data_IF_185757469614
#
_entry.id   IF_185757469614
#
_cell.length_a   1.000
_cell.length_b   1.000
_cell.length_c   1.000
_cell.angle_alpha   90.00
_cell.angle_beta   90.00
_cell.angle_gamma   90.00
#
_symmetry.space_group_name_H-M   'P 1'
#
loop_
_entity.id
_entity.type
_entity.pdbx_description
1 polymer ?
#
# COMPACT_ATOMS: atom_id res chain seq x y z
N UNK A 1 36.82 33.91 -25.45
CA UNK A 1 37.37 35.02 -24.87
C UNK A 1 36.04 36.05 -23.98
N UNK A 2 35.81 35.96 -22.86
CA UNK A 2 35.84 35.09 -21.46
C UNK A 2 34.56 34.68 -20.80
N UNK A 3 34.94 33.24 -20.14
CA UNK A 3 34.69 33.11 -18.73
C UNK A 3 33.42 33.60 -18.11
N UNK A 4 32.05 32.34 -17.79
CA UNK A 4 32.76 31.50 -16.48
C UNK A 4 31.84 32.01 -15.15
N UNK A 5 31.10 31.25 -15.27
CA UNK A 5 31.24 31.50 -13.37
C UNK A 5 29.99 30.24 -13.11
N UNK A 6 30.52 29.28 -12.57
CA UNK A 6 30.04 27.87 -11.51
C UNK A 6 29.23 28.54 -10.53
N UNK A 7 27.70 27.93 -10.10
CA UNK A 7 26.97 28.69 -9.03
C UNK A 7 27.07 27.56 -8.49
N UNK A 8 27.52 26.83 -7.65
CA UNK A 8 27.26 25.44 -6.57
C UNK A 8 26.63 26.24 -5.83
N UNK A 9 25.42 25.88 -5.30
CA UNK A 9 23.92 25.90 -4.33
C UNK A 9 24.22 24.48 -3.12
N UNK A 10 25.28 25.26 -2.28
CA UNK A 10 25.16 24.26 -1.32
C UNK A 10 23.79 24.29 -0.20
N UNK A 11 23.27 23.00 0.32
CA UNK A 11 21.70 23.06 0.84
C UNK A 11 22.14 22.72 2.26
N UNK A 12 21.85 23.61 3.07
CA UNK A 12 22.09 23.51 4.27
C UNK A 12 21.26 22.41 4.96
N UNK A 13 21.34 21.72 5.38
CA UNK A 13 20.71 20.97 6.89
C UNK A 13 20.90 21.76 7.96
N UNK A 14 19.75 22.04 8.41
CA UNK A 14 19.14 22.69 9.54
C UNK A 14 18.71 21.31 10.60
N UNK A 15 19.61 21.35 11.76
CA UNK A 15 18.91 20.10 12.65
C UNK A 15 18.78 20.96 13.98
N UNK A 16 17.39 20.97 14.10
CA UNK A 16 16.35 21.05 15.64
C UNK A 16 16.43 20.08 16.71
N UNK A 17 17.30 20.68 17.86
CA UNK A 17 17.38 19.96 19.07
C UNK A 17 16.34 20.44 19.74
N UNK A 18 15.18 19.75 20.15
CA UNK A 18 14.45 19.78 21.38
C UNK A 18 14.98 18.81 22.16
N UNK A 19 14.81 20.26 23.82
CA UNK A 19 15.22 19.79 24.87
C UNK A 19 14.35 19.39 25.54
N UNK A 20 14.36 18.15 25.94
CA UNK A 20 13.19 17.21 27.41
C UNK A 20 13.44 18.50 28.58
N UNK A 21 11.77 18.65 29.08
CA UNK A 21 12.28 18.99 30.22
C UNK A 21 11.32 18.32 31.05
N UNK A 22 12.05 17.77 32.46
CA UNK A 22 11.65 17.00 33.19
C UNK A 22 10.42 17.28 34.04
N UNK A 23 9.58 17.77 34.37
CA UNK A 23 8.62 17.83 35.81
C UNK A 23 8.12 16.63 36.16
N UNK A 24 8.45 16.16 37.46
CA UNK A 24 8.13 15.37 38.40
C UNK A 24 6.90 15.50 39.08
N UNK A 25 5.83 15.21 39.33
CA UNK A 25 4.61 15.45 40.57
C UNK A 25 3.97 13.59 41.03
N UNK A 26 4.39 13.21 41.56
CA UNK A 26 3.34 12.14 42.26
C UNK A 26 2.25 12.86 43.05
N UNK A 27 1.17 11.81 43.12
CA UNK A 27 0.20 12.07 43.87
C UNK A 27 -1.08 10.70 44.14
N UNK A 28 -0.84 10.25 44.83
CA UNK A 28 -2.08 9.06 44.86
C UNK A 28 -2.96 8.83 45.30
N UNK A 29 -4.07 8.40 44.97
CA UNK A 29 -5.78 8.29 45.40
C UNK A 29 -5.77 6.27 45.17
N UNK A 30 -5.73 6.15 45.97
CA UNK A 30 -7.06 5.05 46.02
C UNK A 30 -8.16 4.73 46.21
N UNK A 31 -8.61 4.30 45.72
CA UNK A 31 -10.25 4.37 45.46
C UNK A 31 -10.84 2.37 44.97
N UNK A 32 -10.95 1.72 46.23
CA UNK A 32 -11.79 0.52 45.73
C UNK A 32 -13.46 0.62 44.81
N UNK A 33 -13.70 0.47 43.65
CA UNK A 33 -14.87 0.06 43.17
C UNK A 33 -14.74 -1.18 42.95
N UNK A 34 -15.56 -2.10 43.14
CA UNK A 34 -16.59 -2.80 42.63
C UNK A 34 -16.36 -3.80 41.13
N UNK A 35 -15.73 -5.05 41.26
CA UNK A 35 -15.95 -6.16 40.09
C UNK A 35 -17.61 -5.87 39.68
N UNK A 36 -17.78 -5.43 38.33
CA UNK A 36 -18.75 -6.35 37.64
C UNK A 36 -18.16 -7.03 36.54
N UNK A 37 -18.78 -8.23 36.55
CA UNK A 37 -18.24 -9.10 35.93
C UNK A 37 -19.13 -8.89 34.20
N UNK A 38 -18.17 -8.18 33.45
CA UNK A 38 -18.86 -7.82 32.09
C UNK A 38 -18.55 -9.25 31.54
N UNK A 39 -19.37 -9.55 30.55
CA UNK A 39 -19.47 -11.10 29.83
C UNK A 39 -18.60 -9.96 28.46
N UNK A 40 -17.81 -10.76 27.96
CA UNK A 40 -16.44 -10.58 27.14
C UNK A 40 -17.02 -11.03 25.49
N UNK A 41 -17.93 -10.25 24.84
CA UNK A 41 -18.13 -10.93 23.26
C UNK A 41 -16.69 -11.97 22.87
N UNK A 42 -17.10 -13.27 23.20
CA UNK A 42 -16.18 -13.99 22.20
C UNK A 42 -16.18 -13.88 20.91
N UNK A 43 -15.90 -12.22 19.83
CA UNK A 43 -15.69 -12.11 18.63
C UNK A 43 -14.62 -12.88 17.99
N UNK A 44 -14.02 -13.63 18.75
CA UNK A 44 -13.11 -14.61 17.07
C UNK A 44 -13.94 -14.33 16.17
N UNK A 45 -12.73 -13.51 15.38
CA UNK A 45 -12.81 -12.78 14.39
C UNK A 45 -12.03 -14.33 13.20
N UNK A 46 -12.96 -15.09 12.61
CA UNK A 46 -12.53 -16.23 11.79
C UNK A 46 -11.65 -15.18 10.51
N UNK A 47 -10.68 -15.91 10.91
CA UNK A 47 -9.67 -15.10 10.06
C UNK A 47 -9.83 -16.28 8.95
N UNK A 48 -10.21 -15.00 7.65
CA UNK A 48 -10.50 -15.44 6.34
C UNK A 48 -9.02 -16.05 5.64
N UNK A 49 -9.24 -17.15 5.08
CA UNK A 49 -8.18 -17.86 4.52
C UNK A 49 -7.48 -17.05 3.23
N UNK A 50 -6.08 -16.73 3.29
CA UNK A 50 -5.90 -15.69 1.93
C UNK A 50 -5.91 -16.01 0.76
N UNK A 51 -6.78 -17.61 0.90
CA UNK A 51 -7.15 -17.64 -0.72
C UNK A 51 -9.10 -17.20 -0.86
N UNK A 52 -9.30 -16.81 -0.48
CA UNK A 52 -10.82 -16.07 -0.36
C UNK A 52 -10.94 -14.63 -1.31
N UNK A 53 -9.98 -14.30 -1.96
CA UNK A 53 -9.94 -12.68 -2.59
C UNK A 53 -10.57 -11.78 -1.02
N UNK A 54 -9.62 -11.48 -0.48
CA UNK A 54 -9.87 -10.71 1.08
C UNK A 54 -9.01 -9.24 0.41
N UNK A 55 -10.08 -8.14 0.87
CA UNK A 55 -9.82 -7.01 0.82
C UNK A 55 -9.37 -6.66 1.70
N UNK A 56 -8.02 -5.37 1.65
CA UNK A 56 -7.00 -5.40 2.87
C UNK A 56 -6.63 -3.72 2.93
N UNK A 57 -6.67 -2.91 3.73
CA UNK A 57 -6.56 -1.79 3.86
C UNK A 57 -4.83 -1.07 3.45
N UNK A 58 -4.44 -0.89 2.38
CA UNK A 58 -3.16 -0.29 2.46
C UNK A 58 -3.17 0.99 2.79
N UNK A 59 -1.74 1.07 3.34
CA UNK A 59 -0.91 1.97 4.00
C UNK A 59 0.39 2.59 3.02
N UNK A 60 0.99 1.85 1.90
CA UNK A 60 2.29 1.82 1.94
C UNK A 60 3.44 1.95 2.51
N UNK A 61 4.76 2.86 3.04
CA UNK A 61 5.41 3.01 3.83
C UNK A 61 4.73 3.69 5.19
N UNK A 62 3.57 4.16 4.55
CA UNK A 62 3.23 5.19 6.07
C UNK A 62 2.10 4.58 7.19
N UNK A 63 2.79 3.14 7.53
CA UNK A 63 1.97 2.37 8.59
C UNK A 63 1.75 2.96 9.66
N UNK A 64 2.67 4.26 10.64
CA UNK A 64 2.50 5.25 11.71
C UNK A 64 1.24 5.58 11.83
N UNK A 65 0.53 5.49 10.36
CA UNK A 65 -0.71 6.66 10.71
C UNK A 65 -2.15 5.61 10.81
N UNK A 66 -1.13 4.46 10.73
CA UNK A 66 -2.80 3.28 10.61
C UNK A 66 -3.59 3.86 12.25
N UNK A 67 -4.77 4.07 12.24
CA UNK A 67 -5.95 4.04 13.04
C UNK A 67 -6.74 2.93 13.15
N UNK A 68 -6.75 1.97 14.09
CA UNK A 68 -7.93 1.33 14.38
C UNK A 68 -8.79 1.63 14.25
N UNK A 69 -9.86 2.67 14.54
CA UNK A 69 -11.09 2.89 15.32
C UNK A 69 -11.39 2.87 13.19
N UNK A 70 -10.18 3.53 12.54
CA UNK A 70 -10.65 4.04 11.28
C UNK A 70 -10.51 2.62 10.70
N UNK A 71 -10.21 1.51 10.88
CA UNK A 71 -10.09 -0.01 10.85
C UNK A 71 -11.44 -0.49 11.12
N UNK A 72 -11.77 0.01 11.92
CA UNK A 72 -13.35 -0.52 12.50
C UNK A 72 -14.08 0.16 11.89
N UNK A 73 -14.23 1.32 11.69
CA UNK A 73 -15.44 2.14 10.91
C UNK A 73 -15.17 1.23 9.21
N UNK A 74 -14.27 0.89 8.68
CA UNK A 74 -14.16 0.38 7.62
C UNK A 74 -14.38 -0.98 7.65
N UNK A 75 -14.93 -1.73 8.31
CA UNK A 75 -14.66 -3.22 8.99
C UNK A 75 -13.39 -3.63 7.94
N UNK A 76 -12.74 -3.11 8.21
CA UNK A 76 -11.26 -3.80 7.79
C UNK A 76 -10.84 -4.75 8.82
N UNK A 77 -10.36 -6.12 7.55
CA UNK A 77 -9.70 -7.38 8.37
C UNK A 77 -8.31 -7.55 8.05
N UNK A 78 -7.76 -6.91 6.96
CA UNK A 78 -6.46 -6.83 6.83
C UNK A 78 -5.74 -5.43 6.59
N UNK A 79 -4.42 -5.49 6.80
CA UNK A 79 -3.78 -4.38 6.72
C UNK A 79 -2.46 -4.73 5.58
N UNK A 80 -2.12 -4.21 4.68
CA UNK A 80 -1.17 -4.14 3.56
C UNK A 80 -0.35 -2.51 4.24
N UNK A 81 1.35 -2.94 4.06
CA UNK A 81 2.34 -2.33 4.12
C UNK A 81 3.36 -2.61 3.43
N UNK A 82 4.78 -1.66 3.45
CA UNK A 82 5.97 -2.29 3.18
C UNK A 82 7.04 -1.55 4.04
N UNK A 83 8.24 -2.68 3.74
CA UNK A 83 9.40 -2.15 4.91
C UNK A 83 10.81 -1.60 3.66
N UNK A 84 11.11 -0.33 4.18
CA UNK A 84 12.26 0.10 3.01
C UNK A 84 13.31 -0.72 3.86
N UNK A 85 13.68 -1.64 2.74
CA UNK A 85 15.42 -2.07 3.68
C UNK A 85 16.82 -1.63 4.08
N UNK A 86 16.88 -0.56 3.69
CA UNK A 86 17.72 0.14 4.58
C UNK A 86 16.98 0.70 5.90
N UNK A 87 16.00 0.87 6.03
CA UNK A 87 15.77 1.23 7.69
C UNK A 87 16.30 0.21 8.45
N UNK A 88 16.70 -1.05 8.28
CA UNK A 88 17.09 -1.97 8.85
C UNK A 88 18.66 -1.75 9.19
N UNK A 89 19.34 -0.60 8.90
CA UNK A 89 20.58 -0.24 9.50
C UNK A 89 20.57 0.90 10.52
N UNK A 90 19.40 1.23 10.98
CA UNK A 90 18.61 2.20 11.88
C UNK A 90 18.89 1.81 13.47
N UNK A 91 19.46 0.46 13.40
CA UNK A 91 18.82 -0.21 15.12
C UNK A 91 18.10 -1.63 14.52
N UNK A 92 17.22 -1.70 16.16
CA UNK A 92 16.84 -3.07 15.85
C UNK A 92 15.51 -2.96 14.76
N UNK A 93 15.37 -3.90 13.78
CA UNK A 93 14.07 -3.51 12.92
C UNK A 93 12.70 -3.85 13.31
N UNK A 94 12.62 -4.46 14.07
CA UNK A 94 11.56 -4.70 15.68
C UNK A 94 10.73 -3.30 15.75
N UNK A 95 11.85 -2.14 16.48
CA UNK A 95 11.39 -0.83 16.95
C UNK A 95 11.49 0.10 15.85
N UNK A 96 11.32 -0.18 14.67
CA UNK A 96 10.88 0.18 13.44
C UNK A 96 9.09 1.13 13.62
N UNK A 97 8.50 1.87 13.67
CA UNK A 97 7.32 2.03 13.10
C UNK A 97 6.40 1.36 12.17
N UNK A 98 7.29 1.10 11.18
CA UNK A 98 6.30 0.02 9.98
C UNK A 98 6.48 -1.41 10.66
N UNK A 99 7.20 -2.09 10.81
CA UNK A 99 7.45 -3.07 11.93
C UNK A 99 6.27 -3.76 13.51
N UNK A 100 6.80 -2.41 14.23
CA UNK A 100 5.92 -2.65 15.22
C UNK A 100 4.58 -2.46 15.06
N UNK A 101 4.04 -1.54 14.06
CA UNK A 101 2.80 -1.53 13.88
C UNK A 101 2.29 -2.59 13.18
N UNK A 102 2.77 -3.15 12.05
CA UNK A 102 2.21 -4.76 11.32
C UNK A 102 2.14 -5.95 12.30
N UNK A 103 3.45 -5.49 13.56
CA UNK A 103 3.33 -7.35 14.36
C UNK A 103 1.73 -6.49 14.87
N UNK A 104 1.54 -5.44 15.96
CA UNK A 104 1.00 -5.35 16.75
C UNK A 104 -0.52 -5.52 16.21
N UNK A 105 -0.96 -5.10 14.69
CA UNK A 105 -1.87 -5.51 13.89
C UNK A 105 -2.21 -6.95 13.65
N UNK A 106 -1.06 -7.38 13.81
CA UNK A 106 -1.16 -9.20 13.72
C UNK A 106 -1.44 -9.86 15.15
N UNK A 107 -1.10 -9.35 16.31
CA UNK A 107 -1.19 -9.50 17.36
C UNK A 107 -2.67 -9.49 17.93
N UNK A 108 -3.65 -8.60 17.25
CA UNK A 108 -4.70 -8.14 17.38
C UNK A 108 -5.82 -9.25 16.48
N UNK A 109 -5.41 -10.05 16.12
CA UNK A 109 -6.39 -10.73 14.77
C UNK A 109 -6.25 -10.22 13.06
N UNK A 110 -5.46 -9.09 12.88
CA UNK A 110 -5.48 -8.48 11.87
C UNK A 110 -4.86 -9.41 10.74
N UNK A 111 -5.03 -10.03 9.63
CA UNK A 111 -4.03 -10.21 8.81
C UNK A 111 -3.24 -8.94 8.07
N UNK A 112 -2.01 -9.86 8.10
CA UNK A 112 -0.66 -8.60 7.36
C UNK A 112 -0.13 -9.29 6.65
N UNK A 113 -0.03 -8.32 5.55
CA UNK A 113 0.67 -8.34 4.21
C UNK A 113 1.80 -7.72 4.17
N UNK A 114 3.07 -7.76 3.85
CA UNK A 114 4.27 -6.98 3.79
C UNK A 114 5.48 -7.09 2.87
N UNK A 115 5.13 -5.96 2.37
CA UNK A 115 6.27 -6.37 1.06
C UNK A 115 8.16 -5.69 1.40
N UNK A 116 8.68 -6.31 1.19
CA UNK A 116 10.17 -5.79 1.15
C UNK A 116 10.63 -5.13 0.56
N UNK A 117 11.01 -3.73 0.69
CA UNK A 117 11.12 -2.74 -0.66
C UNK A 117 12.67 -2.33 -0.28
N UNK A 118 13.15 -2.43 -1.54
CA UNK A 118 14.53 -2.42 -2.40
C UNK A 118 14.44 -0.73 -3.07
N UNK A 119 14.93 0.25 -2.58
CA UNK A 119 15.29 1.62 -2.96
C UNK A 119 16.41 1.24 -4.39
N UNK A 120 16.29 0.81 -5.39
CA UNK A 120 17.43 0.77 -6.04
C UNK A 120 17.63 1.58 -7.24
N UNK A 121 16.66 2.73 -7.40
CA UNK A 121 16.58 3.35 -8.37
C UNK A 121 17.37 4.65 -8.94
N UNK A 122 18.27 4.96 -7.72
CA UNK A 122 19.84 6.03 -7.99
C UNK A 122 21.34 5.16 -7.79
N UNK A 123 20.82 3.19 -7.28
CA UNK A 123 22.10 3.09 -6.65
C UNK A 123 22.22 1.79 -7.94
N UNK A 124 23.31 1.05 -8.06
CA UNK A 124 23.46 0.31 -8.98
C UNK A 124 23.09 -0.88 -8.18
N UNK A 125 22.78 -2.25 -9.09
CA UNK A 125 21.93 -3.25 -8.62
C UNK A 125 23.19 -4.50 -8.20
N UNK A 126 22.46 -4.60 -6.75
CA UNK A 126 23.70 -5.62 -6.28
C UNK A 126 23.63 -7.05 -6.86
N UNK A 127 25.72 -7.23 -7.34
CA UNK A 127 25.40 -8.54 -7.68
C UNK A 127 26.36 -9.50 -6.98
N UNK A 128 25.96 -10.84 -7.61
CA UNK A 128 26.69 -11.61 -6.64
C UNK A 128 28.31 -11.53 -6.21
N UNK A 129 28.31 -11.90 -5.01
CA UNK A 129 29.72 -11.64 -4.71
C UNK A 129 30.04 -10.26 -4.11
N UNK A 130 29.52 -9.56 -4.31
CA UNK A 130 29.94 -8.17 -4.15
C UNK A 130 29.78 -7.92 -2.18
N UNK A 131 30.43 -7.01 -1.74
CA UNK A 131 29.35 -6.18 -0.90
C UNK A 131 28.52 -5.64 -0.49
N UNK A 132 28.07 -4.91 -1.74
CA UNK A 132 26.78 -4.49 -1.81
C UNK A 132 26.00 -5.80 -1.62
N UNK A 133 25.88 -6.59 -2.56
CA UNK A 133 24.96 -8.15 -2.17
C UNK A 133 24.76 -8.40 -0.57
N UNK A 134 26.08 -8.17 0.20
CA UNK A 134 26.85 -9.13 0.74
C UNK A 134 25.98 -7.57 2.28
N UNK A 135 25.67 -6.69 2.08
CA UNK A 135 24.91 -5.99 2.95
C UNK A 135 23.57 -5.87 2.75
N UNK A 136 22.59 -6.52 1.44
CA UNK A 136 21.46 -6.52 1.33
C UNK A 136 21.21 -7.73 2.06
N UNK A 137 21.67 -8.98 1.95
CA UNK A 137 21.74 -10.07 3.10
C UNK A 137 21.93 -9.77 4.09
N UNK A 138 22.62 -9.06 4.95
CA UNK A 138 22.98 -8.73 6.30
C UNK A 138 21.63 -7.98 6.83
N UNK A 139 21.03 -6.95 5.97
CA UNK A 139 19.40 -6.67 6.39
C UNK A 139 18.49 -7.77 6.57
N UNK A 140 18.34 -8.31 5.41
CA UNK A 140 17.63 -9.68 5.55
C UNK A 140 17.74 -10.42 6.66
N UNK A 141 18.91 -10.83 7.47
CA UNK A 141 18.86 -11.39 8.44
C UNK A 141 18.58 -10.18 9.47
N UNK A 142 18.53 -9.65 9.70
CA UNK A 142 18.02 -8.54 10.74
C UNK A 142 16.67 -8.96 10.52
N UNK A 143 15.66 -8.53 9.55
CA UNK A 143 14.65 -8.34 9.35
C UNK A 143 13.39 -9.71 9.52
N UNK A 144 14.01 -10.73 8.71
CA UNK A 144 13.60 -11.73 8.53
C UNK A 144 12.80 -12.72 10.16
N UNK A 145 14.28 -12.35 11.64
CA UNK A 145 13.50 -12.92 12.25
C UNK A 145 12.34 -12.28 13.11
N UNK A 146 11.99 -11.16 12.70
CA UNK A 146 11.23 -10.06 13.21
C UNK A 146 9.56 -10.51 12.66
N UNK A 147 9.76 -10.64 11.19
CA UNK A 147 8.60 -10.84 10.61
C UNK A 147 8.22 -12.65 10.01
N UNK A 148 9.02 -13.59 10.19
CA UNK A 148 8.66 -14.99 9.25
C UNK A 148 7.94 -15.33 10.67
N UNK A 149 6.65 -16.00 10.51
CA UNK A 149 5.91 -16.44 11.41
C UNK A 149 5.04 -15.31 12.03
N UNK A 150 5.08 -14.53 11.84
CA UNK A 150 4.38 -13.48 12.34
C UNK A 150 3.45 -12.43 11.53
N UNK A 151 3.78 -12.02 10.25
CA UNK A 151 3.18 -11.74 9.23
C UNK A 151 2.19 -13.12 8.59
N UNK A 152 1.24 -13.22 7.51
CA UNK A 152 0.59 -13.87 7.21
C UNK A 152 1.57 -13.90 5.75
N UNK A 153 1.76 -12.57 5.00
CA UNK A 153 1.66 -12.61 3.66
C UNK A 153 3.20 -11.57 3.15
N UNK A 154 4.30 -12.65 2.77
CA UNK A 154 5.66 -11.53 2.89
C UNK A 154 5.77 -11.61 1.35
N UNK A 155 5.64 -10.06 0.69
CA UNK A 155 6.04 -10.09 -0.84
C UNK A 155 8.10 -10.01 -0.86
N UNK A 156 8.47 -10.53 -1.61
CA UNK A 156 9.82 -10.30 -1.67
C UNK A 156 9.86 -9.32 -3.30
N UNK A 157 10.31 -7.93 -2.38
CA UNK A 157 10.24 -7.30 -3.64
C UNK A 157 9.05 -5.53 -3.38
N UNK A 158 9.08 -4.81 -4.09
CA UNK A 158 7.94 -3.88 -4.29
C UNK A 158 8.24 -3.05 -5.43
N UNK A 159 7.38 -3.01 -6.46
CA UNK A 159 7.80 -2.34 -8.04
C UNK A 159 8.91 -2.63 -8.62
N UNK A 160 9.97 -4.14 -8.38
CA UNK A 160 10.84 -3.73 -8.77
C UNK A 160 11.51 -3.14 -10.22
N UNK A 161 10.95 -3.37 -11.13
CA UNK A 161 10.98 -2.69 -12.20
C UNK A 161 10.55 -1.58 -12.96
N UNK A 162 10.00 -0.68 -11.72
CA UNK A 162 10.48 0.96 -11.37
C UNK A 162 11.38 1.51 -10.79
N UNK A 163 11.57 0.14 -9.10
CA UNK A 163 12.46 1.13 -8.18
C UNK A 163 13.66 0.50 -8.73
N UNK A 164 14.22 0.52 -9.74
CA UNK A 164 15.36 -0.35 -10.19
C UNK A 164 16.12 0.90 -11.33
N UNK A 165 16.74 1.00 -11.54
CA UNK A 165 17.62 1.73 -12.61
C UNK A 165 17.04 0.89 -14.15
N UNK A 166 16.73 1.78 -15.09
CA UNK A 166 15.89 1.65 -16.24
C UNK A 166 17.56 0.36 -16.94
N UNK A 167 18.72 0.66 -17.14
CA UNK A 167 19.97 -0.23 -17.48
C UNK A 167 19.70 -1.31 -16.72
N UNK A 168 19.39 -1.38 -15.48
CA UNK A 168 19.35 -2.84 -14.52
C UNK A 168 18.45 -3.79 -14.90
N UNK A 169 17.08 -3.23 -15.32
CA UNK A 169 15.70 -3.78 -15.39
C UNK A 169 16.17 -4.89 -16.58
N UNK A 170 16.99 -6.14 -16.03
CA UNK A 170 17.33 -7.37 -16.85
C UNK A 170 17.84 -8.37 -16.22
N UNK A 171 18.69 -9.52 -16.71
CA UNK A 171 18.84 -10.42 -15.86
C UNK A 171 19.80 -10.02 -14.53
N UNK A 172 20.16 -9.00 -15.03
CA UNK A 172 21.23 -8.47 -13.17
C UNK A 172 19.69 -8.28 -12.26
N UNK A 173 18.53 -7.95 -12.16
CA UNK A 173 17.83 -7.57 -11.31
C UNK A 173 16.89 -8.62 -11.38
N UNK A 174 17.03 -9.78 -12.21
CA UNK A 174 16.65 -11.29 -11.55
C UNK A 174 17.82 -11.84 -10.80
N UNK A 175 18.83 -11.92 -11.27
CA UNK A 175 20.02 -12.26 -10.10
C UNK A 175 19.77 -11.69 -8.74
N UNK A 176 19.70 -10.29 -8.57
CA UNK A 176 19.45 -10.22 -7.18
C UNK A 176 18.38 -10.43 -6.37
N UNK A 177 17.27 -10.76 -7.05
CA UNK A 177 15.51 -10.78 -6.45
C UNK A 177 15.87 -12.04 -6.17
N UNK A 178 16.57 -12.75 -7.39
CA UNK A 178 16.66 -14.83 -7.03
C UNK A 178 17.40 -14.99 -5.85
N UNK A 179 17.91 -14.15 -5.53
CA UNK A 179 19.04 -14.58 -4.54
C UNK A 179 18.46 -14.18 -2.81
N UNK A 180 17.85 -12.94 -3.36
CA UNK A 180 17.16 -12.58 -2.00
C UNK A 180 15.81 -13.51 -1.95
N UNK A 181 15.05 -13.63 -2.56
CA UNK A 181 13.95 -15.06 -2.46
C UNK A 181 14.80 -16.12 -1.75
N UNK A 182 15.45 -16.74 -2.27
CA UNK A 182 17.13 -18.29 -1.88
C UNK A 182 17.08 -17.92 -0.41
N UNK A 183 17.24 -16.76 0.06
CA UNK A 183 17.79 -16.05 1.42
C UNK A 183 16.41 -16.68 2.15
N UNK A 184 15.47 -15.50 1.71
CA UNK A 184 14.21 -15.54 2.50
C UNK A 184 13.63 -16.84 2.92
N UNK A 185 13.53 -18.35 1.56
CA UNK A 185 13.09 -19.43 1.33
C UNK A 185 13.82 -19.97 2.30
N UNK A 186 15.37 -19.77 2.58
CA UNK A 186 16.09 -20.91 3.28
C UNK A 186 16.17 -20.72 5.04
N UNK A 187 16.01 -19.23 5.21
CA UNK A 187 15.59 -19.06 6.01
C UNK A 187 14.41 -19.36 6.89
N UNK A 188 12.94 -19.59 6.09
CA UNK A 188 11.87 -20.04 6.40
C UNK A 188 11.96 -21.27 6.70
N UNK A 189 12.69 -22.03 5.84
CA UNK A 189 12.82 -24.12 6.04
C UNK A 189 13.49 -23.98 7.26
N UNK A 190 14.52 -23.00 7.55
CA UNK A 190 15.03 -23.61 8.86
C UNK A 190 14.57 -23.19 10.20
N UNK A 191 13.60 -21.75 10.48
CA UNK A 191 13.77 -21.37 11.26
C UNK A 191 11.94 -21.22 11.38
N UNK A 192 10.95 -21.54 10.87
CA UNK A 192 9.72 -21.80 10.53
C UNK A 192 9.56 -23.49 10.33
N UNK A 193 8.50 -23.75 11.52
CA UNK A 193 7.89 -24.99 11.71
C UNK A 193 6.96 -25.48 10.30
N UNK A 194 6.49 -26.63 10.19
CA UNK A 194 6.01 -26.46 8.71
C UNK A 194 4.06 -26.40 9.13
N UNK A 195 4.27 -25.86 10.08
CA UNK A 195 2.78 -24.65 10.38
C UNK A 195 3.37 -23.39 10.25
N UNK A 196 4.09 -23.17 9.50
CA UNK A 196 4.38 -21.28 9.05
C UNK A 196 3.34 -20.88 8.23
N UNK A 197 3.07 -19.79 8.94
CA UNK A 197 1.88 -19.24 8.41
C UNK A 197 1.95 -18.13 7.39
N UNK A 198 3.03 -17.34 7.43
CA UNK A 198 3.87 -16.75 6.60
C UNK A 198 4.19 -17.29 4.81
N UNK A 199 3.25 -16.84 3.98
CA UNK A 199 3.19 -17.23 2.78
C UNK A 199 4.55 -16.31 1.97
N UNK A 200 5.21 -17.03 1.27
CA UNK A 200 6.23 -16.55 0.27
C UNK A 200 5.47 -15.98 -1.19
N UNK A 201 5.43 -14.42 -1.19
CA UNK A 201 4.81 -14.05 -2.70
C UNK A 201 6.33 -13.11 -3.77
N UNK A 202 6.80 -13.19 -4.75
CA UNK A 202 7.26 -12.04 -5.25
C UNK A 202 6.19 -11.22 -6.16
N UNK A 203 6.81 -9.78 -6.13
CA UNK A 203 6.61 -8.90 -6.71
C UNK A 203 7.20 -7.43 -6.21
N UNK A 204 6.04 -6.18 -6.27
CA UNK A 204 5.04 -6.77 -7.42
C UNK A 204 5.31 -6.20 -8.82
N UNK A 205 4.59 -6.62 -9.85
CA UNK A 205 4.92 -6.54 -11.10
C UNK A 205 4.10 -5.35 -11.41
N UNK A 206 4.29 -4.23 -12.31
CA UNK A 206 3.61 -2.85 -12.81
C UNK A 206 3.58 -3.08 -14.09
N UNK A 207 2.83 -2.06 -14.88
CA UNK A 207 2.22 -1.46 -15.94
C UNK A 207 2.21 -2.45 -17.27
N UNK A 208 1.78 -3.96 -16.47
CA UNK A 208 1.42 -5.26 -17.85
C UNK A 208 0.44 -4.89 -18.64
N UNK A 209 -0.10 -3.34 -18.40
CA UNK A 209 -0.73 -3.33 -19.37
C UNK A 209 0.06 -2.62 -20.54
N UNK A 210 1.21 -2.65 -20.77
CA UNK A 210 1.82 -2.01 -21.87
C UNK A 210 2.75 -3.11 -22.04
N UNK A 211 2.82 -3.63 -23.76
CA UNK A 211 3.28 -4.76 -24.09
C UNK A 211 4.59 -4.31 -24.13
N UNK A 212 5.63 -3.47 -23.90
CA UNK A 212 6.59 -3.31 -23.59
C UNK A 212 7.49 -3.67 -22.65
N UNK A 213 6.59 -3.90 -21.72
CA UNK A 213 6.77 -4.61 -20.29
C UNK A 213 6.79 -5.66 -20.12
N UNK A 214 6.39 -6.42 -21.11
CA UNK A 214 6.34 -8.15 -21.09
C UNK A 214 8.14 -8.51 -21.71
N UNK A 215 8.78 -8.20 -21.24
CA UNK A 215 10.31 -7.82 -21.46
C UNK A 215 10.79 -9.64 -20.51
N UNK A 216 11.96 -10.28 -21.23
CA UNK A 216 12.48 -11.45 -21.51
C UNK A 216 13.24 -11.40 -19.49
N UNK A 217 13.36 -10.31 -18.85
CA UNK A 217 13.73 -9.83 -17.35
C UNK A 217 11.93 -10.70 -16.59
N UNK A 218 10.93 -9.90 -16.88
CA UNK A 218 9.56 -10.45 -16.88
C UNK A 218 9.49 -11.71 -17.01
N UNK A 219 9.33 -12.24 -18.19
CA UNK A 219 9.23 -13.45 -18.55
C UNK A 219 10.23 -14.84 -17.18
N UNK A 220 11.66 -14.44 -16.93
CA UNK A 220 12.10 -14.72 -16.14
C UNK A 220 11.61 -14.81 -15.21
N UNK A 221 10.68 -13.25 -14.42
CA UNK A 221 10.59 -13.33 -12.96
C UNK A 221 9.29 -14.40 -13.46
N UNK A 222 8.53 -15.08 -14.07
CA UNK A 222 7.54 -15.74 -13.91
C UNK A 222 7.99 -16.95 -14.30
N UNK A 223 8.69 -17.53 -14.44
CA UNK A 223 9.36 -18.55 -14.84
C UNK A 223 10.22 -19.01 -12.77
N UNK A 224 10.81 -18.25 -12.62
CA UNK A 224 11.30 -18.09 -11.42
C UNK A 224 10.05 -18.33 -10.15
N UNK A 225 9.26 -17.54 -10.39
CA UNK A 225 7.73 -18.01 -9.18
C UNK A 225 7.60 -19.18 -9.58
N UNK A 226 6.68 -19.72 -10.72
CA UNK A 226 6.16 -21.03 -11.37
C UNK A 226 7.38 -22.32 -10.70
N UNK A 227 8.50 -22.24 -11.10
CA UNK A 227 9.16 -23.22 -10.55
C UNK A 227 9.81 -23.13 -9.12
N UNK A 228 9.88 -22.21 -8.55
CA UNK A 228 10.24 -22.27 -7.28
C UNK A 228 8.91 -22.88 -6.29
N UNK A 229 8.73 -23.83 -5.39
CA UNK A 229 8.26 -24.37 -4.66
C UNK A 229 7.73 -23.76 -3.73
N UNK A 230 8.54 -23.06 -2.92
CA UNK A 230 8.00 -22.02 -1.77
C UNK A 230 7.40 -20.92 -1.94
N UNK A 231 7.18 -20.44 -2.89
CA UNK A 231 6.73 -19.32 -3.86
C UNK A 231 5.27 -19.68 -4.29
N UNK A 232 4.24 -19.18 -3.57
CA UNK A 232 3.08 -19.30 -3.75
C UNK A 232 2.26 -18.46 -4.55
N UNK A 233 2.92 -17.43 -5.52
CA UNK A 233 2.56 -16.33 -6.35
C UNK A 233 3.00 -15.46 -6.72
N UNK A 234 2.53 -14.41 -7.03
CA UNK A 234 2.99 -13.52 -7.79
C UNK A 234 2.33 -11.86 -7.19
N UNK A 235 2.64 -11.04 -6.81
CA UNK A 235 2.31 -9.84 -6.32
C UNK A 235 1.73 -8.63 -7.56
N UNK A 236 0.66 -8.24 -8.15
CA UNK A 236 0.86 -7.31 -9.32
C UNK A 236 -0.10 -5.80 -8.52
N UNK A 237 0.41 -4.56 -9.12
CA UNK A 237 0.18 -3.33 -9.17
C UNK A 237 -0.49 -2.88 -10.39
N UNK A 238 -1.47 -2.82 -10.37
CA UNK A 238 -2.43 -2.16 -11.84
C UNK A 238 -3.31 -0.78 -11.35
N UNK A 239 -2.43 0.00 -11.38
CA UNK A 239 -2.38 1.50 -11.44
C UNK A 239 -2.98 1.53 -13.29
N UNK A 240 -3.84 1.71 -13.38
CA UNK A 240 -4.64 1.60 -14.55
C UNK A 240 -5.08 3.35 -15.39
N UNK A 241 -5.19 3.39 -16.57
CA UNK A 241 -6.19 4.07 -16.88
C UNK A 241 -7.26 4.11 -17.50
N UNK A 242 -7.81 2.78 -16.69
CA UNK A 242 -9.39 2.49 -17.37
C UNK A 242 -9.81 0.84 -16.43
N UNK A 243 -10.61 1.03 -16.17
CA UNK A 243 -11.05 -0.60 -15.39
C UNK A 243 -10.48 -1.43 -16.42
N UNK A 244 -10.66 -1.45 -17.57
CA UNK A 244 -10.25 -2.56 -18.66
C UNK A 244 -9.04 -2.72 -18.64
N UNK A 245 -8.30 -1.82 -18.58
CA UNK A 245 -6.84 -2.20 -18.65
C UNK A 245 -6.13 -2.91 -17.75
N UNK A 246 -6.27 -3.35 -16.58
CA UNK A 246 -6.23 -4.43 -15.58
C UNK A 246 -6.17 -5.53 -15.91
N UNK A 247 -7.09 -6.14 -17.06
CA UNK A 247 -7.23 -7.07 -17.78
C UNK A 247 -5.93 -8.04 -17.79
N UNK A 248 -5.32 -7.17 -18.77
CA UNK A 248 -4.12 -7.47 -19.25
C UNK A 248 -3.07 -7.80 -18.45
N UNK A 249 -2.87 -7.57 -17.35
CA UNK A 249 -2.10 -7.97 -15.92
C UNK A 249 -2.79 -9.53 -15.40
N UNK A 250 -4.00 -9.70 -15.67
CA UNK A 250 -4.27 -10.91 -15.34
C UNK A 250 -4.20 -11.62 -16.44
N UNK A 251 -4.37 -11.27 -17.58
CA UNK A 251 -3.76 -12.73 -19.18
C UNK A 251 -2.46 -12.69 -19.58
N UNK A 252 -1.72 -11.85 -18.44
CA UNK A 252 -0.09 -12.11 -18.32
C UNK A 252 0.24 -13.03 -17.43
N UNK A 253 0.07 -12.50 -15.87
CA UNK A 253 -0.17 -13.98 -14.82
C UNK A 253 -0.36 -15.04 -14.96
N UNK A 254 -1.93 -15.42 -14.89
CA UNK A 254 -2.59 -16.06 -14.80
C UNK A 254 -2.05 -17.48 -15.41
N UNK A 255 -2.05 -17.47 -17.01
CA UNK A 255 -0.98 -18.71 -17.71
C UNK A 255 0.29 -18.95 -17.00
N UNK A 256 0.77 -18.59 -16.63
CA UNK A 256 2.54 -18.46 -15.93
C UNK A 256 2.47 -18.72 -14.65
N UNK A 257 1.17 -18.52 -13.95
CA UNK A 257 1.20 -19.79 -12.72
C UNK A 257 0.94 -20.76 -12.76
N UNK A 258 1.74 -21.83 -11.27
CA UNK A 258 1.04 -23.05 -11.17
C UNK A 258 -0.55 -23.08 -11.16
N UNK A 259 -1.03 -24.26 -11.16
CA UNK A 259 -2.04 -24.65 -10.66
C UNK A 259 -2.73 -24.15 -9.24
N UNK A 260 -1.51 -24.96 -8.37
CA UNK A 260 -1.59 -24.07 -6.51
C UNK A 260 -1.35 -22.47 -6.49
N UNK A 261 -0.93 -22.08 -7.07
CA UNK A 261 -0.37 -20.75 -6.93
C UNK A 261 -1.55 -19.63 -6.95
N UNK A 262 -1.55 -18.47 -6.19
CA UNK A 262 -1.95 -17.24 -6.21
C UNK A 262 -1.77 -16.25 -7.07
N UNK A 263 -2.64 -15.05 -6.80
CA UNK A 263 -2.24 -13.63 -6.82
C UNK A 263 -2.44 -13.38 -5.71
N UNK A 264 -1.88 -12.07 -5.83
CA UNK A 264 -1.37 -10.96 -5.50
C UNK A 264 -1.91 -9.82 -5.42
N UNK A 265 -2.81 -8.30 -5.36
CA UNK A 265 -2.59 -6.95 -6.07
C UNK A 265 -3.41 -6.19 -4.83
N UNK A 266 -1.82 -6.00 -4.47
CA UNK A 266 -1.41 -5.11 -3.23
C UNK A 266 -1.71 -3.67 -2.98
N UNK A 267 -1.74 -3.08 -4.61
CA UNK A 267 -2.31 -1.99 -4.45
C UNK A 267 -2.42 -2.32 -5.96
N UNK A 268 -3.51 -1.14 -5.98
CA UNK A 268 -4.68 -0.83 -7.27
C UNK A 268 -5.03 0.54 -7.59
N UNK A 269 -5.84 1.09 -8.70
CA UNK A 269 -6.20 2.41 -9.03
C UNK A 269 -6.26 2.88 -10.09
N UNK A 270 -7.12 3.83 -10.35
CA UNK A 270 -7.11 4.84 -11.23
C UNK A 270 -6.62 5.70 -11.58
N UNK A 271 -5.44 5.92 -11.32
CA UNK A 271 -4.54 6.69 -10.69
C UNK A 271 -4.78 7.46 -12.54
N UNK A 272 -4.02 6.97 -13.71
CA UNK A 272 -3.91 7.49 -14.43
C UNK A 272 -5.19 8.26 -14.97
N UNK A 273 -6.49 7.74 -14.63
CA UNK A 273 -7.48 7.94 -15.36
C UNK A 273 -7.71 9.39 -14.53
N UNK A 274 -7.67 9.49 -13.04
CA UNK A 274 -7.70 10.48 -12.10
C UNK A 274 -6.63 11.58 -12.69
N UNK A 275 -5.34 11.78 -13.22
CA UNK A 275 -4.21 12.29 -13.76
C UNK A 275 -4.53 13.04 -15.10
N UNK A 276 -5.69 12.31 -16.27
CA UNK A 276 -6.11 12.80 -17.60
C UNK A 276 -6.85 14.23 -16.97
N UNK A 277 -7.98 14.04 -15.90
CA UNK A 277 -8.50 14.95 -15.98
C UNK A 277 -8.51 16.22 -14.60
N UNK A 278 -7.07 16.34 -14.41
CA UNK A 278 -6.66 17.34 -13.61
C UNK A 278 -6.83 19.01 -13.75
N UNK A 279 -6.60 18.82 -15.37
CA UNK A 279 -7.18 19.94 -16.18
C UNK A 279 -8.20 20.35 -16.46
N UNK A 280 -9.26 19.68 -16.37
CA UNK A 280 -10.57 19.94 -16.94
C UNK A 280 -11.11 20.80 -16.09
N UNK A 281 -12.19 21.50 -16.65
CA UNK A 281 -13.00 22.42 -15.59
C UNK A 281 -13.68 22.23 -14.89
N UNK A 282 -13.96 22.69 -13.46
CA UNK A 282 -15.23 21.90 -12.78
C UNK A 282 -16.38 22.39 -13.12
N UNK A 283 -17.62 21.80 -12.22
CA UNK A 283 -18.83 22.09 -12.73
C UNK A 283 -19.17 23.24 -12.31
N UNK A 284 -19.64 23.87 -13.17
CA UNK A 284 -20.25 25.44 -12.99
C UNK A 284 -21.15 25.66 -11.69
N UNK A 285 -21.85 24.74 -11.35
CA UNK A 285 -23.02 24.68 -10.17
C UNK A 285 -22.34 24.44 -8.90
N UNK A 286 -20.97 23.31 -8.87
CA UNK A 286 -19.52 23.32 -7.61
C UNK A 286 -19.47 24.79 -7.53
N UNK A 287 -18.59 25.41 -8.24
CA UNK A 287 -18.26 26.86 -8.80
C UNK A 287 -18.73 27.80 -7.94
N UNK A 288 -19.70 28.23 -8.77
CA UNK A 288 -21.28 29.10 -8.15
C UNK A 288 -21.03 28.32 -6.51
N UNK A 289 -22.03 27.73 -6.27
CA UNK A 289 -21.73 26.93 -4.84
C UNK A 289 -21.15 27.63 -3.86
N UNK A 290 -19.75 27.26 -4.17
CA UNK A 290 -18.21 27.27 -3.31
C UNK A 290 -17.47 28.54 -3.62
N UNK A 291 -18.07 29.45 -4.59
CA UNK A 291 -17.18 30.41 -4.93
C UNK A 291 -15.96 30.51 -5.72
N UNK A 292 -15.72 29.46 -6.20
CA UNK A 292 -14.76 28.82 -7.01
C UNK A 292 -14.99 30.25 -8.54
N UNK A 293 -13.68 30.21 -9.12
CA UNK A 293 -13.83 30.97 -10.68
C UNK A 293 -14.13 30.01 -11.61
N UNK A 294 -14.90 30.75 -12.54
CA UNK A 294 -15.97 29.66 -13.46
C UNK A 294 -14.73 28.70 -14.19
N UNK A 295 -13.68 29.31 -14.69
CA UNK A 295 -12.64 28.36 -15.23
C UNK A 295 -12.07 27.78 -14.51
N UNK A 296 -11.92 27.97 -13.15
CA UNK A 296 -11.04 26.85 -11.75
C UNK A 296 -11.16 25.36 -12.21
N UNK A 297 -9.69 25.17 -12.38
CA UNK A 297 -9.35 23.50 -12.94
C UNK A 297 -9.52 22.76 -11.69
N UNK A 298 -10.13 21.18 -12.04
CA UNK A 298 -9.76 20.04 -10.77
C UNK A 298 -8.71 19.93 -9.68
N UNK A 299 -7.44 20.35 -10.48
CA UNK A 299 -6.21 20.34 -9.20
C UNK A 299 -6.51 21.26 -8.46
N UNK A 300 -6.97 22.56 -9.43
CA UNK A 300 -6.99 24.19 -8.28
C UNK A 300 -8.44 23.75 -6.99
N UNK A 301 -9.06 23.15 -6.83
CA UNK A 301 -9.87 22.86 -6.30
C UNK A 301 -8.93 21.47 -5.33
N UNK A 302 -8.68 20.42 -6.07
CA UNK A 302 -7.87 19.70 -4.95
C UNK A 302 -6.74 20.81 -3.82
N UNK A 303 -5.62 21.59 -4.48
CA UNK A 303 -5.25 22.09 -3.76
C UNK A 303 -5.45 23.37 -2.93
N UNK A 304 -7.07 24.13 -3.07
CA UNK A 304 -7.31 24.64 -1.93
C UNK A 304 -7.98 23.36 -1.01
N UNK A 305 -8.78 22.60 -1.02
CA UNK A 305 -8.68 21.56 0.27
C UNK A 305 -7.78 21.26 0.76
N UNK A 306 -6.68 21.02 0.20
CA UNK A 306 -5.29 20.83 0.45
C UNK A 306 -4.85 21.97 1.50
N UNK A 307 -4.66 22.86 0.70
CA UNK A 307 -4.62 24.13 2.21
C UNK A 307 -5.15 24.41 3.10
N UNK A 308 -7.03 24.01 2.64
CA UNK A 308 -8.33 24.12 4.02
C UNK A 308 -9.03 23.12 3.78
N UNK A 309 -8.51 22.28 4.67
CA UNK A 309 -9.58 20.70 4.34
C UNK A 309 -10.91 20.99 4.32
N UNK A 310 -12.03 20.44 3.11
CA UNK A 310 -12.90 21.18 3.29
C UNK A 310 -14.03 20.44 3.92
N UNK A 311 -15.22 21.12 4.64
CA UNK A 311 -16.42 19.97 5.08
C UNK A 311 -16.80 19.03 4.30
N UNK A 312 -17.17 17.60 4.75
CA UNK A 312 -17.25 16.03 3.84
C UNK A 312 -18.22 16.60 2.78
N UNK A 313 -19.71 17.24 3.21
CA UNK A 313 -20.53 17.63 2.07
C UNK A 313 -19.86 18.42 0.84
N UNK A 314 -18.70 19.47 0.39
CA UNK A 314 -17.85 20.37 -0.19
C UNK A 314 -17.15 19.39 -1.10
N UNK A 315 -16.61 18.34 0.01
CA UNK A 315 -15.48 16.97 -0.79
C UNK A 315 -16.34 16.29 -2.13
N UNK A 316 -17.43 16.15 -0.90
CA UNK A 316 -18.28 15.16 -1.81
C UNK A 316 -19.39 15.42 -3.09
N UNK A 317 -19.41 17.02 -2.68
CA UNK A 317 -20.36 17.65 -4.14
C UNK A 317 -19.44 17.99 -5.19
N UNK A 318 -17.92 18.28 -4.88
CA UNK A 318 -16.94 18.28 -5.73
C UNK A 318 -16.98 16.79 -6.34
N UNK A 319 -16.82 15.94 -5.73
CA UNK A 319 -16.50 14.77 -6.51
C UNK A 319 -17.67 14.45 -7.87
N UNK A 320 -19.03 14.36 -6.76
CA UNK A 320 -20.14 13.71 -7.21
C UNK A 320 -20.89 14.68 -8.51
N UNK A 321 -20.16 16.02 -8.64
CA UNK A 321 -20.55 16.84 -9.28
C UNK A 321 -19.26 16.83 -10.63
N UNK A 322 -18.53 15.71 -10.65
CA UNK A 322 -17.57 15.36 -11.72
C UNK A 322 -18.18 13.93 -12.16
N UNK A 323 -18.46 14.32 -13.66
CA UNK A 323 -18.53 13.38 -14.41
C UNK A 323 -17.75 11.92 -14.49
N UNK A 324 -16.62 12.66 -14.81
CA UNK A 324 -15.14 12.02 -14.63
C UNK A 324 -15.05 10.75 -13.70
N UNK A 325 -15.23 11.30 -12.54
CA UNK A 325 -15.30 10.92 -11.26
C UNK A 325 -16.75 9.99 -10.81
N UNK A 326 -17.73 10.34 -11.33
CA UNK A 326 -18.74 9.88 -10.72
C UNK A 326 -19.37 8.81 -11.27
N UNK A 327 -18.46 8.47 -13.15
CA UNK A 327 -18.70 7.40 -13.85
C UNK A 327 -17.82 6.43 -13.07
N UNK A 328 -17.29 6.47 -11.95
CA UNK A 328 -16.25 5.40 -11.74
C UNK A 328 -17.07 5.33 -9.90
N UNK A 329 -17.90 5.97 -9.71
CA UNK A 329 -18.10 5.67 -8.37
C UNK A 329 -17.61 4.42 -7.46
N UNK A 330 -17.82 3.78 -8.00
CA UNK A 330 -17.83 2.07 -7.68
C UNK A 330 -17.06 1.53 -8.08
N UNK A 331 -15.36 1.85 -8.76
CA UNK A 331 -14.46 0.92 -9.61
C UNK A 331 -13.91 0.15 -8.19
N UNK A 332 -13.86 1.05 -6.99
CA UNK A 332 -13.28 -0.42 -5.74
C UNK A 332 -13.94 -1.29 -6.05
N UNK A 333 -15.47 -2.04 -6.23
CA UNK A 333 -16.25 -2.48 -6.24
C UNK A 333 -16.25 -3.54 -6.96
N UNK A 334 -16.32 -2.82 -8.33
CA UNK A 334 -16.00 -3.44 -9.78
C UNK A 334 -15.03 -4.03 -9.85
N UNK A 335 -13.95 -3.65 -9.27
CA UNK A 335 -12.69 -4.61 -9.90
C UNK A 335 -11.78 -5.14 -8.51
N UNK A 336 -12.93 -5.29 -7.26
CA UNK A 336 -12.54 -6.45 -6.96
C UNK A 336 -13.38 -7.63 -7.00
N UNK A 337 -14.41 -7.35 -7.70
CA UNK A 337 -15.23 -8.19 -8.55
C UNK A 337 -14.45 -9.34 -9.58
N UNK A 338 -13.96 -8.16 -10.64
CA UNK A 338 -12.81 -8.40 -11.43
C UNK A 338 -11.46 -9.36 -11.34
N UNK A 339 -11.40 -9.24 -10.30
CA UNK A 339 -9.96 -9.82 -9.45
C UNK A 339 -10.15 -11.41 -8.57
N UNK A 340 -11.63 -10.90 -8.47
CA UNK A 340 -11.90 -12.07 -7.51
C UNK A 340 -12.76 -13.15 -8.73
N UNK A 341 -13.36 -13.32 -9.50
CA UNK A 341 -13.95 -13.77 -10.69
C UNK A 341 -13.14 -14.79 -10.83
N UNK A 342 -11.94 -14.56 -10.90
CA UNK A 342 -10.86 -15.31 -11.56
C UNK A 342 -10.48 -16.83 -10.59
N UNK A 343 -10.64 -16.38 -9.53
CA UNK A 343 -10.47 -17.51 -8.63
C UNK A 343 -8.97 -18.16 -7.58
N UNK A 344 -8.63 -17.23 -8.42
CA UNK A 344 -7.00 -17.19 -7.61
C UNK A 344 -6.53 -15.84 -7.12
N UNK A 345 -6.81 -14.66 -6.48
CA UNK A 345 -6.81 -14.21 -6.18
C UNK A 345 -6.70 -14.26 -4.92
N UNK A 346 -5.62 -14.05 -3.85
CA UNK A 346 -5.34 -14.73 -2.34
C UNK A 346 -6.13 -13.01 -1.70
N UNK A 347 -5.43 -11.88 -1.88
CA UNK A 347 -5.49 -10.84 -1.35
C UNK A 347 -5.69 -9.30 -2.23
N UNK A 348 -6.43 -8.61 -1.99
CA UNK A 348 -6.11 -7.09 -2.52
C UNK A 348 -5.58 -6.57 -1.71
N UNK A 349 -4.96 -4.97 -1.81
CA UNK A 349 -4.93 -4.02 -0.98
C UNK A 349 -5.32 -2.62 -1.86
N UNK A 350 -6.28 -1.93 -1.18
CA UNK A 350 -6.50 -0.31 -1.55
C UNK A 350 -6.24 0.70 -0.88
N UNK A 351 -5.86 1.51 -1.12
CA UNK A 351 -5.70 3.22 -0.33
C UNK A 351 -6.22 3.52 0.50
N UNK A 352 -5.85 3.50 1.39
CA UNK A 352 -6.55 3.47 3.15
C UNK A 352 -6.87 4.60 3.59
N UNK A 353 -5.83 5.40 3.38
CA UNK A 353 -5.42 6.74 4.29
C UNK A 353 -4.72 7.11 3.32
N UNK A 354 -4.95 8.93 3.00
CA UNK A 354 -4.11 10.12 2.35
C UNK A 354 -2.85 10.44 3.46
N UNK A 355 -1.97 10.16 2.85
CA UNK A 355 -0.16 11.04 3.40
C UNK A 355 0.08 12.12 2.71
N UNK A 356 0.92 12.41 3.20
CA UNK A 356 2.22 13.69 2.98
C UNK A 356 2.70 13.81 1.38
N UNK A 357 3.06 12.57 1.07
CA UNK A 357 3.66 12.38 -0.13
C UNK A 357 2.63 12.88 -0.90
N UNK A 358 1.41 12.26 -0.90
CA UNK A 358 0.32 12.18 -1.72
C UNK A 358 0.13 13.92 -2.35
N UNK A 359 -0.07 14.57 -1.12
CA UNK A 359 -0.40 16.31 -1.14
C UNK A 359 0.26 17.31 -0.73
N UNK A 360 1.64 16.57 -0.93
CA UNK A 360 3.28 17.46 -1.00
C UNK A 360 3.33 18.14 -2.61
N UNK A 361 3.61 19.24 -2.66
CA UNK A 361 3.63 19.76 -3.65
C UNK A 361 2.89 19.72 -4.65
N UNK A 362 1.28 19.83 -4.87
CA UNK A 362 0.45 19.27 -5.69
C UNK A 362 0.00 20.73 -6.40
N UNK A 363 -0.16 20.21 -7.61
CA UNK A 363 0.02 20.92 -9.12
C UNK A 363 -0.87 20.04 -9.94
N UNK A 364 -0.94 20.83 -10.86
CA UNK A 364 -1.15 20.04 -12.44
C UNK A 364 -0.76 18.91 -13.04
N UNK A 365 0.65 18.74 -12.14
CA UNK A 365 1.55 17.72 -12.91
C UNK A 365 1.25 16.60 -12.08
N UNK A 366 0.71 16.88 -10.68
CA UNK A 366 1.68 15.90 -10.00
C UNK A 366 0.13 15.05 -10.01
N UNK A 367 0.78 13.67 -9.62
CA UNK A 367 -0.52 12.07 -10.03
C UNK A 367 -1.09 12.02 -8.76
N UNK A 368 -2.24 12.35 -8.68
CA UNK A 368 -3.65 12.32 -7.85
C UNK A 368 -3.61 10.88 -7.01
N UNK A 369 -2.74 10.58 -6.70
CA UNK A 369 -2.77 9.43 -5.34
C UNK A 369 -3.83 9.50 -4.38
N UNK A 370 -4.06 10.80 -3.70
CA UNK A 370 -4.81 11.07 -2.84
C UNK A 370 -6.48 11.03 -3.27
N UNK A 371 -6.65 10.48 -4.23
CA UNK A 371 -8.35 10.58 -5.03
C UNK A 371 -8.30 8.45 -4.81
N UNK A 372 -7.87 7.84 -4.49
CA UNK A 372 -7.77 6.40 -4.39
C UNK A 372 -7.50 6.22 -2.72
N UNK A 373 -7.84 6.96 -1.51
CA UNK A 373 -8.00 6.96 -0.15
C UNK A 373 -9.44 6.55 0.33
N UNK A 374 -9.42 5.87 1.36
CA UNK A 374 -11.22 5.36 1.69
C UNK A 374 -11.28 6.67 2.84
N UNK A 375 -9.51 7.42 3.49
CA UNK A 375 -9.63 8.46 4.32
C UNK A 375 -9.10 9.05 3.95
N UNK A 376 -9.33 10.47 3.99
CA UNK A 376 -8.86 11.45 3.08
C UNK A 376 -8.22 12.86 4.30
N UNK A 377 -7.76 12.43 5.23
CA UNK A 377 -7.32 13.65 5.90
C UNK A 377 -6.74 15.15 6.06
N UNK A 378 -6.20 14.72 4.67
CA UNK A 378 -5.61 16.24 3.89
C UNK A 378 -6.84 17.00 3.07
N UNK A 379 -7.55 16.34 3.18
CA UNK A 379 -8.55 17.32 1.89
C UNK A 379 -9.99 17.21 2.53
N UNK A 380 -10.31 17.11 3.76
CA UNK A 380 -11.42 16.76 4.38
C UNK A 380 -11.19 16.90 5.70
N UNK A 381 -12.34 17.51 6.29
CA UNK A 381 -12.26 18.16 7.97
C UNK A 381 -12.77 16.38 8.28
N UNK A 382 -12.24 16.31 9.31
CA UNK A 382 -12.56 15.65 10.48
C UNK A 382 -14.11 15.61 10.85
N UNK A 383 -14.40 14.16 10.91
CA UNK A 383 -16.01 14.03 11.21
C UNK A 383 -16.28 14.11 13.23
N UNK A 384 -17.17 14.92 13.31
CA UNK A 384 -17.41 15.10 14.97
C UNK A 384 -16.97 13.74 15.91
N UNK A 385 -16.96 12.82 15.45
CA UNK A 385 -16.88 11.24 16.13
C UNK A 385 -14.92 11.27 16.52
N UNK A 386 -14.74 12.25 15.38
CA UNK A 386 -13.10 11.98 15.44
C UNK A 386 -11.89 11.11 14.63
N UNK A 387 -13.07 10.35 13.79
CA UNK A 387 -12.37 9.99 12.55
C UNK A 387 -11.89 10.77 11.41
N UNK A 388 -11.11 10.75 10.47
CA UNK A 388 -10.74 11.31 9.36
C UNK A 388 -11.53 11.64 8.80
N UNK A 389 -12.08 12.66 7.66
CA UNK A 389 -12.70 12.76 6.44
C UNK A 389 -12.54 12.00 5.72
N UNK A 390 -13.88 11.39 4.50
CA UNK A 390 -13.69 10.09 3.62
C UNK A 390 -13.07 11.00 2.23
N UNK A 391 -12.91 10.01 1.99
CA UNK A 391 -12.60 9.80 0.41
C UNK A 391 -13.54 9.42 -0.01
N UNK A 392 -14.90 9.87 -0.97
CA UNK A 392 -16.00 9.77 -1.30
C UNK A 392 -15.80 8.85 -2.76
N UNK A 393 -16.22 8.06 -2.90
CA UNK A 393 -16.84 7.53 -2.52
C UNK A 393 -17.02 6.10 -1.64
N UNK A 394 -15.76 5.41 -1.56
CA UNK A 394 -15.16 4.40 -1.10
C UNK A 394 -15.29 3.27 0.11
N UNK A 395 -15.65 4.28 0.87
CA UNK A 395 -15.74 3.50 2.61
C UNK A 395 -16.84 2.70 2.62
N UNK A 396 -17.57 2.84 1.87
CA UNK A 396 -19.24 2.26 1.40
C UNK A 396 -19.04 0.59 0.73
N UNK A 397 -18.14 0.97 -0.50
CA UNK A 397 -17.92 0.06 -1.48
C UNK A 397 -17.18 -0.84 -0.40
N UNK A 398 -15.81 -0.58 -0.09
CA UNK A 398 -14.88 -1.23 0.99
C UNK A 398 -15.63 -2.06 1.84
N UNK A 399 -16.36 -1.06 3.12
CA UNK A 399 -17.32 -2.34 3.87
C UNK A 399 -18.08 -3.55 3.22
N UNK A 400 -18.46 -2.87 2.00
CA UNK A 400 -19.35 -4.29 1.71
C UNK A 400 -18.83 -5.27 1.32
N UNK A 401 -17.72 -4.77 0.71
CA UNK A 401 -16.58 -5.90 0.06
C UNK A 401 -16.21 -6.53 1.32
N UNK A 402 -16.20 -6.15 2.96
CA UNK A 402 -15.75 -7.37 3.83
C UNK A 402 -16.27 -7.88 4.36
N UNK A 403 -17.91 -8.11 3.75
CA UNK A 403 -18.91 -9.16 4.25
C UNK A 403 -18.56 -10.19 3.59
N UNK A 404 -18.21 -11.38 4.23
CA UNK A 404 -18.23 -12.62 3.83
C UNK A 404 -19.24 -12.64 2.62
N UNK A 405 -18.93 -13.33 1.31
CA UNK A 405 -20.36 -13.81 0.59
C UNK A 405 -21.00 -14.70 1.59
N UNK A 406 -22.53 -14.91 1.25
CA UNK A 406 -23.44 -15.25 1.78
C UNK A 406 -23.35 -16.58 0.85
N UNK A 407 -22.70 -17.65 1.59
CA UNK A 407 -22.73 -18.92 0.93
C UNK A 407 -24.10 -19.35 1.16
N UNK A 408 -25.00 -19.56 -0.20
CA UNK A 408 -25.88 -19.89 -0.53
C UNK A 408 -25.74 -21.52 -0.18
N UNK A 409 -26.40 -21.82 1.07
CA UNK A 409 -26.97 -23.24 1.43
C UNK A 409 -27.57 -23.65 -0.25
N UNK A 410 -26.65 -23.72 -0.68
CA UNK A 410 -28.37 -25.10 -1.94
C UNK A 410 -28.41 -25.94 -1.18
N UNK A 411 -29.70 -25.57 -1.07
CA UNK A 411 -31.15 -26.39 -0.70
C UNK A 411 -30.75 -28.03 -1.91
#
# INVERSE_FOLDING_TARGET
MPLGRNGMLRRLLSVIAVTAGLVSGASAVSAQAGVARGTTPDGSMTRAHAADGVLGANFNQNLGSLNYRELQAARATWIRGFFTMPDADHGDPADTTTLHTVLDASRRGYGTALSLKFPLAETEMPAAGTDAMAGELARLDKVLPVVMGRVDLLVIGNEPFIESRPQDRTDVLNDFYEAVAQRVIAYRRAQCPPACKTRLYMGALNRLDLPDRHTPAAERWMRFVRETPDIQGVDIHPHVPSREAAQPFLDYVLPRLRPDQTFLATEFSLVWYWKEHMSDPISAGFAERYGFPADAKVWQVIQAAIAHPFPQQQWDDFLSSSPWFESQRHYLRDQMETLRATGRLAMAGYGFRQDTLMVQNFGPDKVPWLLNSVFAPYTVQSAPNGLAGRGYPWIDDFRDLQLAPEHSQGD
#
